data_IF_093474437383
#
_entry.id   IF_093474437383
#
_cell.length_a   1.000
_cell.length_b   1.000
_cell.length_c   1.000
_cell.angle_alpha   90.00
_cell.angle_beta   90.00
_cell.angle_gamma   90.00
#
_symmetry.space_group_name_H-M   'P 1'
#
loop_
_entity.id
_entity.type
_entity.pdbx_description
1 polymer ?
#
# COMPACT_ATOMS: atom_id res chain seq x y z
N UNK A 1 -14.96 62.74 13.51
CA UNK A 1 -15.66 62.09 12.40
C UNK A 1 -16.67 60.80 13.41
N UNK A 2 -17.49 60.28 12.33
CA UNK A 2 -18.68 59.65 13.29
C UNK A 2 -17.80 58.03 13.03
N UNK A 3 -17.80 57.60 14.32
CA UNK A 3 -16.98 56.57 14.59
C UNK A 3 -17.71 55.06 14.40
N UNK A 4 -19.25 55.53 14.14
CA UNK A 4 -20.02 54.09 14.45
C UNK A 4 -20.35 54.33 12.98
N UNK A 5 -20.01 54.61 11.80
CA UNK A 5 -20.13 54.21 10.42
C UNK A 5 -18.74 54.24 10.05
N UNK A 6 -17.43 54.46 10.81
CA UNK A 6 -16.33 53.88 10.67
C UNK A 6 -16.62 52.16 10.77
N UNK A 7 -16.89 52.02 12.26
CA UNK A 7 -16.93 50.66 12.79
C UNK A 7 -18.06 49.98 11.77
N UNK A 8 -18.60 50.41 11.68
CA UNK A 8 -20.19 49.66 10.67
C UNK A 8 -19.52 49.40 9.19
N UNK A 9 -18.65 49.87 8.66
CA UNK A 9 -17.70 50.41 7.40
C UNK A 9 -16.55 48.80 7.54
N UNK A 10 -16.02 49.27 8.52
CA UNK A 10 -14.97 48.41 8.86
C UNK A 10 -15.10 46.98 8.81
N UNK A 11 -16.87 46.67 10.20
CA UNK A 11 -16.91 44.98 10.31
C UNK A 11 -17.66 44.47 9.07
N UNK A 12 -18.24 45.76 8.44
CA UNK A 12 -18.77 44.75 6.98
C UNK A 12 -17.87 44.86 6.05
N UNK A 13 -16.59 45.73 5.42
CA UNK A 13 -15.98 44.73 5.01
C UNK A 13 -14.83 43.92 4.93
N UNK A 14 -14.78 43.84 6.82
CA UNK A 14 -13.98 42.36 7.08
C UNK A 14 -14.89 41.04 6.99
N UNK A 15 -16.20 41.11 7.48
CA UNK A 15 -16.94 40.08 7.41
C UNK A 15 -16.92 39.90 5.96
N UNK A 16 -17.47 40.78 4.76
CA UNK A 16 -17.35 40.08 3.34
C UNK A 16 -15.97 39.62 2.94
N UNK A 17 -15.22 40.30 3.33
CA UNK A 17 -13.73 39.52 2.95
C UNK A 17 -13.39 38.09 3.49
N UNK A 18 -13.77 38.19 5.02
CA UNK A 18 -14.02 36.39 5.39
C UNK A 18 -14.91 35.55 4.55
N UNK A 19 -16.11 36.11 3.75
CA UNK A 19 -17.39 35.31 3.66
C UNK A 19 -16.87 35.15 2.38
N UNK A 20 -16.28 35.20 1.01
CA UNK A 20 -15.34 35.45 -0.11
C UNK A 20 -14.37 34.16 0.45
N UNK A 21 -13.34 34.66 1.53
CA UNK A 21 -12.10 33.60 1.67
C UNK A 21 -12.57 32.18 2.02
N UNK A 22 -13.34 32.14 2.64
CA UNK A 22 -13.96 31.01 2.95
C UNK A 22 -15.18 30.09 2.42
N UNK A 23 -15.35 30.72 1.15
CA UNK A 23 -16.25 30.45 0.08
C UNK A 23 -15.20 29.82 -0.83
N UNK A 24 -14.21 30.09 -0.89
CA UNK A 24 -13.58 29.05 -2.11
C UNK A 24 -12.87 28.50 -1.09
N UNK A 25 -12.12 28.59 0.48
CA UNK A 25 -11.93 27.28 0.98
C UNK A 25 -12.92 26.37 1.26
N UNK A 26 -14.41 26.27 1.09
CA UNK A 26 -14.80 24.98 1.09
C UNK A 26 -14.90 24.96 -0.13
N UNK A 27 -15.18 25.56 -1.08
CA UNK A 27 -15.02 24.96 -2.77
C UNK A 27 -13.79 24.35 -2.36
N UNK A 28 -12.89 24.57 -1.76
CA UNK A 28 -11.53 23.56 -2.32
C UNK A 28 -11.71 22.22 -1.47
N UNK A 29 -11.86 22.56 -0.22
CA UNK A 29 -12.42 21.57 0.81
C UNK A 29 -13.15 20.47 0.06
N UNK A 30 -14.24 21.08 -0.48
CA UNK A 30 -15.45 19.87 -1.36
C UNK A 30 -14.57 19.06 -2.18
N UNK A 31 -13.59 19.77 -3.41
CA UNK A 31 -12.79 19.16 -4.49
C UNK A 31 -12.14 17.77 -3.80
N UNK A 32 -11.54 18.05 -2.55
CA UNK A 32 -10.43 17.45 -2.08
C UNK A 32 -11.47 16.72 -1.39
N UNK A 33 -12.69 15.83 -1.30
CA UNK A 33 -13.84 15.14 -0.28
C UNK A 33 -14.35 14.43 -2.11
N UNK A 34 -14.35 15.32 -2.72
CA UNK A 34 -15.01 14.37 -4.62
C UNK A 34 -13.58 13.69 -5.07
N UNK A 35 -12.54 14.29 -4.80
CA UNK A 35 -11.17 13.45 -5.53
C UNK A 35 -10.79 12.31 -4.66
N UNK A 36 -11.70 11.68 -3.28
CA UNK A 36 -11.15 10.99 -2.37
C UNK A 36 -11.78 9.28 -2.81
N UNK A 37 -13.35 9.80 -3.23
CA UNK A 37 -13.82 8.71 -3.62
C UNK A 37 -13.36 8.03 -4.99
N UNK A 38 -12.75 8.94 -5.76
CA UNK A 38 -11.85 7.99 -6.60
C UNK A 38 -10.47 7.51 -6.49
N UNK A 39 -9.88 8.08 -5.70
CA UNK A 39 -8.68 7.81 -4.77
C UNK A 39 -9.13 6.28 -4.65
N UNK A 40 -10.18 6.21 -3.41
CA UNK A 40 -10.20 4.64 -2.86
C UNK A 40 -10.93 4.68 -3.81
N UNK A 41 -11.60 4.26 -4.52
CA UNK A 41 -12.08 3.06 -6.05
C UNK A 41 -11.09 2.60 -6.53
N UNK A 42 -10.30 3.70 -6.63
CA UNK A 42 -8.10 3.58 -7.55
C UNK A 42 -8.11 2.53 -6.78
N UNK A 43 -7.98 2.38 -5.50
CA UNK A 43 -6.55 1.94 -4.70
C UNK A 43 -7.93 0.34 -4.30
N UNK A 44 -9.12 0.17 -4.89
CA UNK A 44 -9.83 -1.21 -4.50
C UNK A 44 -9.73 -1.86 -5.76
N UNK A 45 -9.35 -1.56 -7.04
CA UNK A 45 -9.27 -1.73 -8.18
C UNK A 45 -7.47 -2.52 -8.44
N UNK A 46 -6.71 -1.45 -7.41
CA UNK A 46 -4.90 -1.82 -7.41
C UNK A 46 -5.16 -3.36 -6.56
N UNK A 47 -5.99 -3.20 -5.58
CA UNK A 47 -6.05 -4.53 -4.64
C UNK A 47 -6.92 -5.64 -5.62
N UNK A 48 -7.76 -5.62 -6.46
CA UNK A 48 -7.85 -6.61 -7.73
C UNK A 48 -7.30 -7.17 -8.23
N UNK A 49 -6.25 -5.90 -8.78
CA UNK A 49 -5.16 -6.10 -9.60
C UNK A 49 -4.06 -6.93 -8.48
N UNK A 50 -4.07 -6.65 -7.59
CA UNK A 50 -3.20 -7.42 -6.66
C UNK A 50 -3.42 -9.16 -6.52
N UNK A 51 -4.73 -9.21 -6.16
CA UNK A 51 -5.12 -10.43 -6.15
C UNK A 51 -5.19 -11.36 -7.07
N UNK A 52 -5.40 -10.70 -8.51
CA UNK A 52 -5.79 -11.27 -9.56
C UNK A 52 -3.91 -12.13 -9.77
N UNK A 53 -2.80 -11.03 -9.31
CA UNK A 53 -1.60 -11.42 -9.86
C UNK A 53 -1.26 -12.39 -8.73
N UNK A 54 -1.72 -12.33 -7.81
CA UNK A 54 -0.72 -13.59 -6.74
C UNK A 54 -1.75 -14.71 -6.84
N UNK A 55 -2.80 -14.74 -7.92
CA UNK A 55 -3.65 -15.92 -8.37
C UNK A 55 -2.68 -16.55 -9.26
N UNK A 56 -2.07 -15.57 -10.32
CA UNK A 56 -1.42 -15.71 -11.87
C UNK A 56 -0.04 -16.47 -11.47
N UNK A 57 0.69 -15.49 -10.19
CA UNK A 57 1.78 -16.06 -9.73
C UNK A 57 1.96 -17.91 -9.43
N UNK A 58 0.85 -18.04 -8.18
CA UNK A 58 0.11 -19.19 -7.79
C UNK A 58 0.07 -20.04 -8.47
N UNK A 59 -0.62 -20.17 -10.12
CA UNK A 59 -0.76 -20.88 -10.80
C UNK A 59 0.41 -21.77 -12.01
N UNK A 60 1.33 -20.99 -11.67
CA UNK A 60 2.73 -20.95 -12.75
C UNK A 60 2.84 -22.57 -11.85
N UNK A 61 3.35 -23.56 -12.87
CA UNK A 61 3.92 -25.02 -12.54
C UNK A 61 4.97 -25.32 -12.53
N UNK A 62 5.30 -24.93 -10.49
CA UNK A 62 6.52 -24.93 -10.07
C UNK A 62 6.76 -25.91 -10.37
N UNK A 63 5.89 -27.16 -9.33
CA UNK A 63 6.51 -28.22 -9.41
C UNK A 63 6.69 -29.18 -10.62
N UNK A 64 6.17 -29.11 -11.70
CA UNK A 64 6.30 -29.62 -12.75
C UNK A 64 7.59 -29.60 -13.59
N UNK A 65 7.98 -27.46 -13.22
CA UNK A 65 8.59 -26.83 -13.79
C UNK A 65 10.53 -27.50 -13.25
N UNK A 66 10.33 -27.48 -11.99
CA UNK A 66 11.65 -27.93 -11.12
C UNK A 66 11.85 -29.58 -11.58
N UNK A 67 10.82 -30.28 -11.65
CA UNK A 67 10.59 -32.20 -11.90
C UNK A 67 11.47 -31.88 -13.31
N UNK A 68 10.65 -31.15 -14.16
CA UNK A 68 11.59 -31.54 -15.50
C UNK A 68 12.78 -30.72 -16.18
N UNK A 69 13.51 -29.65 -14.96
CA UNK A 69 14.61 -29.19 -15.10
C UNK A 69 15.59 -30.23 -14.78
N UNK A 70 15.51 -31.00 -13.11
CA UNK A 70 15.83 -31.98 -12.60
C UNK A 70 16.10 -33.24 -13.32
N UNK A 71 15.05 -33.77 -13.68
CA UNK A 71 14.46 -35.20 -15.01
C UNK A 71 16.06 -34.87 -15.86
N UNK A 72 16.40 -33.55 -16.29
CA UNK A 72 17.36 -33.44 -17.58
C UNK A 72 18.77 -32.71 -17.10
N UNK A 73 18.85 -32.54 -15.92
CA UNK A 73 19.78 -31.76 -15.41
C UNK A 73 20.82 -33.09 -15.63
N UNK A 74 21.91 -32.88 -16.28
CA UNK A 74 23.44 -33.82 -16.10
C UNK A 74 24.28 -34.27 -15.14
N UNK A 75 24.08 -33.40 -14.38
CA UNK A 75 24.89 -33.56 -13.21
C UNK A 75 24.34 -34.29 -11.86
N UNK A 76 23.33 -34.24 -12.35
CA UNK A 76 22.02 -34.62 -10.93
C UNK A 76 22.04 -36.17 -11.43
N UNK A 77 22.02 -36.57 -12.61
CA UNK A 77 21.95 -38.46 -13.36
C UNK A 77 23.24 -38.68 -13.10
N UNK A 78 24.41 -38.25 -13.04
CA UNK A 78 25.88 -38.61 -13.05
C UNK A 78 26.13 -39.15 -11.81
N UNK A 79 25.62 -38.13 -11.09
CA UNK A 79 25.97 -38.69 -9.15
C UNK A 79 24.86 -39.29 -8.73
N UNK A 80 23.90 -39.53 -9.43
CA UNK A 80 23.12 -40.62 -9.28
C UNK A 80 23.60 -42.28 -9.55
N UNK A 81 23.66 -42.09 -10.65
CA UNK A 81 24.39 -43.33 -11.27
C UNK A 81 25.94 -43.79 -10.81
N UNK A 82 26.44 -42.88 -10.00
CA UNK A 82 27.92 -43.39 -9.39
C UNK A 82 27.46 -43.34 -7.83
N UNK A 83 26.61 -43.14 -7.62
CA UNK A 83 25.66 -43.52 -6.10
C UNK A 83 26.74 -43.22 -4.94
N UNK A 84 27.04 -41.43 -5.49
CA UNK A 84 27.44 -40.11 -4.61
C UNK A 84 26.30 -39.76 -3.60
N UNK A 85 24.90 -39.67 -4.09
CA UNK A 85 23.98 -39.16 -3.36
C UNK A 85 23.51 -40.44 -1.77
N UNK A 86 24.35 -41.29 -2.25
CA UNK A 86 24.04 -42.20 -0.89
C UNK A 86 24.90 -42.01 0.25
N UNK A 87 25.66 -41.09 0.08
CA UNK A 87 26.64 -40.94 1.30
C UNK A 87 26.51 -39.50 1.93
N UNK A 88 25.57 -38.69 1.07
CA UNK A 88 25.09 -37.16 1.82
C UNK A 88 23.41 -37.22 2.56
N UNK A 89 23.56 -36.69 3.52
CA UNK A 89 22.55 -36.16 4.22
C UNK A 89 21.35 -35.41 3.41
N UNK A 90 19.89 -35.50 3.38
CA UNK A 90 18.86 -34.51 2.84
C UNK A 90 18.89 -33.51 2.92
N UNK A 91 20.01 -32.44 3.59
CA UNK A 91 20.09 -31.71 3.67
C UNK A 91 21.31 -31.09 2.42
N UNK A 92 22.41 -31.69 2.68
CA UNK A 92 23.35 -31.54 1.72
C UNK A 92 22.77 -31.73 -0.02
N UNK A 93 22.11 -32.65 0.21
CA UNK A 93 21.43 -33.15 -1.21
C UNK A 93 20.71 -31.48 -1.55
N UNK A 94 19.80 -31.10 -0.65
CA UNK A 94 18.95 -29.86 -0.97
C UNK A 94 20.09 -28.77 -1.22
N UNK A 95 21.33 -28.61 -0.24
CA UNK A 95 22.00 -27.69 -0.69
C UNK A 95 23.04 -27.70 -2.14
N UNK A 96 23.76 -28.94 -2.40
CA UNK A 96 23.67 -29.17 -3.78
C UNK A 96 22.93 -28.47 -4.51
N UNK A 97 21.61 -29.02 -4.95
CA UNK A 97 20.73 -28.56 -5.76
C UNK A 97 20.46 -26.57 -6.01
N UNK A 98 20.69 -26.05 -4.28
CA UNK A 98 20.81 -24.53 -4.57
C UNK A 98 22.15 -24.12 -5.23
N UNK A 99 22.90 -24.72 -5.04
CA UNK A 99 24.76 -24.31 -5.79
C UNK A 99 24.69 -24.32 -7.27
N UNK A 100 23.99 -25.72 -7.62
CA UNK A 100 24.36 -26.22 -8.78
C UNK A 100 23.39 -26.10 -9.91
N UNK A 101 21.97 -26.24 -9.61
CA UNK A 101 20.58 -26.06 -10.24
C UNK A 101 20.37 -24.69 -10.23
N UNK A 102 20.60 -23.75 -10.47
CA UNK A 102 19.82 -22.38 -10.21
C UNK A 102 18.82 -22.28 -10.96
N UNK A 103 18.25 -22.23 -11.93
CA UNK A 103 16.60 -22.95 -12.67
C UNK A 103 15.52 -23.35 -11.40
N UNK A 104 16.08 -24.15 -10.60
CA UNK A 104 14.71 -24.79 -9.70
C UNK A 104 14.35 -23.23 -8.52
N UNK A 105 12.97 -23.29 -8.65
CA UNK A 105 12.19 -22.44 -7.67
C UNK A 105 12.18 -22.67 -6.41
N UNK A 106 11.95 -24.52 -6.23
CA UNK A 106 11.91 -24.69 -4.73
C UNK A 106 12.32 -26.40 -4.49
N UNK A 107 14.09 -25.78 -4.53
CA UNK A 107 14.84 -27.08 -3.77
C UNK A 107 14.68 -27.99 -3.29
N UNK A 108 13.75 -27.79 -1.64
CA UNK A 108 13.18 -28.54 -0.57
C UNK A 108 12.37 -29.37 -1.53
N UNK A 109 11.45 -29.29 -2.38
CA UNK A 109 10.48 -30.19 -2.70
C UNK A 109 10.91 -31.10 -3.63
N UNK A 110 12.02 -30.54 -4.22
CA UNK A 110 12.66 -31.60 -5.13
C UNK A 110 13.47 -32.73 -4.34
N UNK A 111 13.52 -32.60 -3.31
CA UNK A 111 14.41 -33.87 -2.88
C UNK A 111 13.70 -35.24 -3.11
N UNK A 112 12.42 -35.36 -2.90
CA UNK A 112 11.58 -36.41 -2.85
C UNK A 112 11.66 -37.24 -4.04
N UNK A 113 11.92 -36.01 -5.24
CA UNK A 113 11.77 -36.49 -6.55
C UNK A 113 13.35 -37.01 -6.90
N UNK A 114 14.71 -36.61 -6.23
CA UNK A 114 16.15 -36.81 -6.18
C UNK A 114 15.92 -38.72 -5.32
N UNK A 115 15.25 -38.62 -4.31
CA UNK A 115 14.92 -39.74 -3.62
C UNK A 115 14.14 -40.99 -4.36
N UNK A 116 13.08 -40.78 -4.90
CA UNK A 116 12.46 -41.29 -5.75
C UNK A 116 13.66 -42.07 -7.36
N UNK A 117 14.14 -41.00 -7.97
CA UNK A 117 14.79 -41.62 -8.56
C UNK A 117 16.15 -42.64 -8.46
N UNK A 118 16.95 -41.91 -7.11
CA UNK A 118 17.68 -42.92 -6.61
C UNK A 118 17.34 -44.09 -6.45
N UNK A 119 15.63 -44.59 -5.62
CA UNK A 119 15.60 -45.55 -5.43
C UNK A 119 15.22 -46.41 -6.65
N UNK A 120 14.74 -45.93 -7.53
CA UNK A 120 13.89 -46.53 -9.12
C UNK A 120 15.85 -47.39 -9.79
N UNK A 121 16.91 -46.20 -9.96
CA UNK A 121 17.95 -46.82 -10.05
C UNK A 121 18.28 -48.08 -9.47
N UNK A 122 18.55 -47.79 -7.74
CA UNK A 122 18.94 -49.34 -6.96
C UNK A 122 17.88 -50.37 -7.49
N UNK A 123 16.33 -50.21 -7.52
CA UNK A 123 15.82 -50.82 -8.14
C UNK A 123 16.10 -52.02 -9.43
N UNK A 124 16.16 -50.90 -10.61
CA UNK A 124 16.79 -51.14 -11.59
C UNK A 124 18.00 -52.20 -11.23
N UNK A 125 19.04 -51.91 -10.85
CA UNK A 125 20.51 -52.74 -10.46
C UNK A 125 20.24 -54.07 -9.86
N UNK A 126 18.90 -53.95 -8.45
CA UNK A 126 19.23 -55.41 -8.43
C UNK A 126 18.64 -56.38 -9.36
N UNK A 127 17.22 -55.80 -9.70
CA UNK A 127 16.73 -56.39 -11.48
C UNK A 127 17.89 -57.16 -12.53
N UNK A 128 19.04 -56.39 -12.50
CA UNK A 128 19.72 -56.50 -13.38
C UNK A 128 20.80 -57.31 -13.04
N UNK A 129 20.70 -57.85 -11.34
CA UNK A 129 22.17 -58.87 -10.97
C UNK A 129 21.75 -60.38 -11.44
N UNK A 130 22.70 -60.90 -11.67
CA UNK A 130 22.62 -62.23 -12.28
C UNK A 130 23.72 -63.07 -11.51
N UNK A 131 23.38 -64.13 -10.10
CA UNK A 131 23.77 -64.28 -9.38
C UNK A 131 24.85 -65.67 -10.44
N UNK A 132 26.16 -66.00 -10.06
CA UNK A 132 26.80 -66.67 -10.50
C UNK A 132 27.41 -68.26 -9.47
N UNK A 133 27.16 -67.38 -8.25
CA UNK A 133 27.73 -68.10 -6.88
C UNK A 133 27.33 -67.79 -5.80
N UNK A 134 26.97 -68.46 -4.33
CA UNK A 134 26.60 -68.17 -3.29
C UNK A 134 26.92 -66.46 -3.19
N UNK A 135 28.05 -66.06 -3.57
CA UNK A 135 28.44 -64.90 -3.21
C UNK A 135 28.96 -63.77 -4.39
N UNK A 136 28.66 -64.37 -5.71
CA UNK A 136 29.29 -63.43 -6.89
C UNK A 136 28.35 -63.54 -7.70
N UNK A 137 28.02 -62.41 -7.91
CA UNK A 137 27.12 -61.70 -9.35
C UNK A 137 27.73 -60.60 -10.35
N UNK A 138 26.95 -60.56 -11.43
CA UNK A 138 27.36 -60.53 -12.63
C UNK A 138 26.03 -58.91 -12.68
N UNK A 139 26.75 -58.21 -12.64
CA UNK A 139 25.32 -56.75 -13.03
C UNK A 139 25.82 -56.79 -14.85
N UNK A 140 24.00 -57.17 -14.99
CA UNK A 140 24.13 -57.10 -16.72
C UNK A 140 24.29 -55.38 -17.14
N UNK A 141 24.77 -55.23 -17.86
CA UNK A 141 25.55 -53.86 -18.73
C UNK A 141 23.67 -52.97 -19.02
N UNK A 142 23.79 -52.17 -19.01
CA UNK A 142 22.49 -51.56 -19.12
C UNK A 142 22.42 -51.52 -20.83
N UNK A 143 21.49 -52.11 -20.69
CA UNK A 143 21.04 -51.98 -22.93
C UNK A 143 20.76 -50.56 -23.28
N UNK A 144 21.68 -50.17 -23.58
CA UNK A 144 21.72 -48.61 -24.32
C UNK A 144 20.39 -48.10 -24.69
N UNK A 145 19.29 -48.05 -23.55
CA UNK A 145 18.47 -47.16 -24.07
C UNK A 145 18.95 -46.06 -25.22
N UNK A 146 18.48 -45.57 -25.52
CA UNK A 146 18.14 -44.57 -26.52
C UNK A 146 18.00 -43.22 -24.95
N UNK A 147 19.15 -41.86 -24.74
CA UNK A 147 19.04 -41.44 -24.26
C UNK A 147 17.60 -40.70 -24.17
N UNK A 148 17.09 -40.35 -22.76
CA UNK A 148 15.88 -39.43 -22.21
C UNK A 148 15.99 -38.38 -22.97
N UNK A 149 15.10 -38.38 -24.92
CA UNK A 149 15.41 -37.38 -25.07
C UNK A 149 14.36 -36.26 -24.99
N UNK A 150 14.37 -35.15 -24.71
CA UNK A 150 13.38 -34.62 -24.12
C UNK A 150 12.38 -34.44 -25.22
N UNK A 151 10.95 -34.03 -25.16
CA UNK A 151 9.87 -34.13 -26.33
C UNK A 151 10.24 -32.45 -26.82
N UNK A 152 9.90 -32.80 -27.99
CA UNK A 152 10.23 -31.52 -28.83
C UNK A 152 10.00 -30.09 -28.36
N UNK A 153 8.95 -30.12 -27.84
CA UNK A 153 8.33 -28.58 -26.67
C UNK A 153 8.54 -28.60 -25.68
N UNK A 154 9.48 -29.56 -24.55
CA UNK A 154 9.80 -29.27 -23.72
C UNK A 154 10.65 -28.30 -22.90
N UNK A 155 11.58 -28.23 -23.83
CA UNK A 155 12.34 -26.64 -23.66
C UNK A 155 11.69 -25.54 -23.67
N UNK A 156 10.86 -25.80 -24.95
CA UNK A 156 10.35 -24.18 -24.90
C UNK A 156 9.15 -23.75 -24.12
N UNK A 157 8.48 -25.03 -23.62
CA UNK A 157 7.42 -25.02 -22.29
C UNK A 157 7.88 -24.41 -21.11
N UNK A 158 9.27 -25.05 -20.64
CA UNK A 158 10.00 -24.78 -19.41
C UNK A 158 10.29 -23.36 -19.48
N UNK A 159 10.53 -22.73 -21.17
CA UNK A 159 11.20 -21.46 -21.49
C UNK A 159 10.15 -20.56 -21.24
N UNK A 160 8.70 -20.85 -21.20
CA UNK A 160 7.31 -20.05 -21.21
C UNK A 160 7.06 -19.89 -19.89
N UNK A 161 7.54 -20.87 -19.08
CA UNK A 161 6.50 -21.02 -17.21
C UNK A 161 7.73 -19.88 -16.83
N UNK A 162 9.32 -20.04 -17.11
CA UNK A 162 10.35 -19.06 -16.62
C UNK A 162 10.19 -17.62 -17.26
N UNK A 163 9.14 -17.31 -18.54
CA UNK A 163 9.02 -15.88 -19.02
C UNK A 163 7.92 -15.82 -18.61
N UNK A 164 6.59 -17.03 -17.84
CA UNK A 164 5.51 -16.23 -17.43
C UNK A 164 6.17 -15.45 -15.92
N UNK A 165 6.75 -16.16 -15.01
CA UNK A 165 7.01 -16.03 -13.74
C UNK A 165 8.10 -14.29 -14.28
N UNK A 166 8.74 -14.46 -14.49
CA UNK A 166 9.52 -13.07 -14.76
C UNK A 166 8.55 -11.97 -15.43
N UNK A 167 7.48 -12.34 -16.01
CA UNK A 167 6.64 -11.10 -16.47
C UNK A 167 5.82 -10.89 -15.43
N UNK A 168 5.58 -11.38 -14.61
CA UNK A 168 4.83 -11.65 -13.34
C UNK A 168 5.87 -11.04 -11.79
N UNK A 169 6.87 -11.56 -12.14
CA UNK A 169 8.23 -10.35 -11.15
C UNK A 169 7.95 -9.00 -11.63
N UNK A 170 7.76 -8.68 -12.41
CA UNK A 170 8.06 -7.51 -13.38
C UNK A 170 6.72 -6.49 -13.14
N UNK A 171 5.66 -7.29 -13.45
CA UNK A 171 3.98 -6.79 -13.03
C UNK A 171 3.93 -6.31 -11.60
N UNK A 172 4.34 -7.30 -10.83
CA UNK A 172 4.69 -7.13 -9.52
C UNK A 172 5.40 -5.56 -9.00
N UNK A 173 6.23 -5.43 -9.55
CA UNK A 173 6.77 -4.49 -9.75
C UNK A 173 5.87 -2.87 -9.78
N UNK A 174 5.45 -3.39 -11.19
CA UNK A 174 4.98 -2.10 -11.47
C UNK A 174 3.78 -1.63 -10.49
N UNK A 175 3.09 -3.21 -9.99
CA UNK A 175 1.86 -2.80 -9.32
C UNK A 175 2.20 -1.91 -7.98
N UNK A 176 3.57 -2.27 -7.59
CA UNK A 176 4.22 -1.65 -5.86
C UNK A 176 4.25 0.12 -6.27
N UNK A 177 4.94 0.44 -7.77
CA UNK A 177 5.21 1.51 -8.01
C UNK A 177 3.33 2.02 -7.91
N UNK A 178 2.39 1.94 -8.36
CA UNK A 178 0.55 2.38 -8.80
C UNK A 178 1.06 2.59 -7.22
N UNK A 179 1.27 1.59 -5.98
CA UNK A 179 0.41 1.79 -4.97
C UNK A 179 0.85 2.83 -4.23
N UNK A 180 2.36 3.00 -4.84
CA UNK A 180 3.56 3.77 -4.25
C UNK A 180 3.13 5.49 -4.40
N UNK A 181 2.58 5.59 -5.91
CA UNK A 181 2.08 6.66 -6.60
C UNK A 181 0.57 7.09 -5.87
N UNK A 182 -0.43 6.06 -5.50
CA UNK A 182 -1.60 6.52 -4.47
C UNK A 182 -1.28 6.80 -3.08
N UNK A 183 -0.39 6.21 -2.57
CA UNK A 183 -0.03 6.58 -1.32
C UNK A 183 0.59 8.24 -1.61
N UNK A 184 1.59 8.52 -2.63
CA UNK A 184 1.55 9.89 -2.26
C UNK A 184 0.89 11.02 -2.47
N UNK A 185 0.14 10.70 -3.83
CA UNK A 185 -1.18 11.50 -3.91
C UNK A 185 -2.11 11.81 -2.93
N UNK A 186 -2.86 10.77 -1.79
CA UNK A 186 -3.03 10.78 -0.53
C UNK A 186 -2.61 11.82 0.51
N UNK A 187 -1.19 11.58 0.55
CA UNK A 187 -0.60 12.26 1.42
C UNK A 187 0.01 13.65 0.93
N UNK A 188 -0.23 14.07 -0.29
CA UNK A 188 -0.36 15.22 -0.97
C UNK A 188 -2.12 16.42 -0.45
N UNK A 189 -2.89 15.27 -0.52
CA UNK A 189 -4.60 15.17 0.12
C UNK A 189 -4.60 15.91 1.40
N UNK A 190 -3.27 15.00 2.28
CA UNK A 190 -3.36 15.23 3.95
C UNK A 190 -2.99 16.64 4.03
N UNK A 191 -1.81 16.77 3.41
CA UNK A 191 -1.27 17.74 3.43
C UNK A 191 -2.39 19.31 3.02
N UNK A 192 -2.98 19.11 2.47
CA UNK A 192 -3.79 19.94 1.84
C UNK A 192 -5.24 20.21 3.05
N UNK A 193 -5.69 19.02 3.54
CA UNK A 193 -6.97 19.06 4.45
C UNK A 193 -5.64 19.65 5.54
N UNK A 194 -4.83 19.45 6.26
CA UNK A 194 -4.57 20.07 7.17
C UNK A 194 -4.21 21.95 6.81
N UNK A 195 -4.01 22.37 5.85
CA UNK A 195 -3.64 23.44 5.63
C UNK A 195 -4.86 24.35 6.00
N UNK A 196 -6.25 24.08 5.10
CA UNK A 196 -7.52 24.09 4.83
C UNK A 196 -7.92 24.03 6.52
N UNK A 197 -7.77 23.29 7.39
CA UNK A 197 -7.97 22.79 8.11
C UNK A 197 -7.50 24.04 9.52
N UNK A 198 -6.08 24.46 9.26
CA UNK A 198 -5.71 25.81 9.59
C UNK A 198 -5.87 27.36 9.37
N UNK A 199 -6.51 27.44 8.34
CA UNK A 199 -7.19 28.27 8.16
C UNK A 199 -8.76 28.39 8.74
N UNK A 200 -9.35 27.55 8.30
CA UNK A 200 -10.92 27.57 9.00
C UNK A 200 -10.80 27.83 10.65
N UNK A 201 -9.94 27.46 11.30
CA UNK A 201 -9.54 27.16 12.44
C UNK A 201 -9.19 29.02 12.98
N UNK A 202 -8.27 29.68 12.20
CA UNK A 202 -7.76 30.92 12.01
C UNK A 202 -9.15 31.92 12.08
N UNK A 203 -9.80 31.35 11.50
CA UNK A 203 -11.55 32.49 11.31
C UNK A 203 -11.91 32.94 12.38
N UNK A 204 -11.92 32.14 13.00
CA UNK A 204 -12.54 32.21 14.65
C UNK A 204 -11.96 33.39 15.08
N UNK A 205 -10.90 33.20 15.75
CA UNK A 205 -10.05 34.64 16.18
C UNK A 205 -10.13 35.80 15.68
N UNK A 206 -10.19 35.75 14.42
CA UNK A 206 -9.88 37.38 13.68
C UNK A 206 -11.66 37.60 13.64
N UNK A 207 -12.80 37.01 13.24
CA UNK A 207 -13.93 37.45 13.36
C UNK A 207 -14.54 37.60 14.41
N UNK A 208 -13.94 37.41 15.76
CA UNK A 208 -14.28 38.04 17.11
C UNK A 208 -13.49 39.28 16.93
N UNK A 209 -12.30 39.16 16.93
CA UNK A 209 -11.25 40.62 16.64
C UNK A 209 -11.83 42.05 15.56
N UNK A 210 -12.39 41.19 14.12
CA UNK A 210 -12.57 42.17 13.11
C UNK A 210 -13.91 42.80 12.64
N UNK A 211 -15.29 41.69 13.72
CA UNK A 211 -16.22 41.86 13.19
C UNK A 211 -17.07 42.09 14.37
N UNK A 212 -16.65 41.28 15.62
CA UNK A 212 -17.42 41.46 16.77
C UNK A 212 -17.12 42.37 17.63
N UNK A 213 -15.71 42.78 17.97
CA UNK A 213 -15.22 43.45 18.75
C UNK A 213 -15.28 45.17 18.23
N UNK A 214 -15.41 45.39 16.96
CA UNK A 214 -15.53 46.77 16.73
C UNK A 214 -17.58 47.34 16.59
N UNK A 215 -17.79 46.12 16.20
CA UNK A 215 -19.47 46.31 16.55
C UNK A 215 -19.60 46.95 18.17
N UNK A 216 -18.98 45.73 18.78
CA UNK A 216 -19.08 46.30 20.72
C UNK A 216 -19.14 47.76 20.88
N UNK A 217 -18.93 48.50 20.15
CA UNK A 217 -18.72 49.79 20.76
C UNK A 217 -19.63 50.15 20.08
N UNK A 218 -20.60 50.16 19.21
CA UNK A 218 -21.53 51.27 18.98
C UNK A 218 -23.03 51.08 19.66
N UNK A 219 -23.66 51.59 19.83
CA UNK A 219 -23.40 53.29 20.00
C UNK A 219 -22.35 54.14 20.69
N UNK A 220 -21.74 55.11 19.78
CA UNK A 220 -20.16 56.07 21.01
C UNK A 220 -21.11 57.27 20.63
N UNK A 221 -21.65 57.77 22.44
CA UNK A 221 -21.72 59.14 22.89
C UNK A 221 -21.06 60.30 21.89
N UNK A 222 -22.12 61.13 21.53
CA UNK A 222 -21.61 62.06 20.60
C UNK A 222 -20.62 63.03 21.79
N UNK A 223 -19.38 63.45 20.81
CA UNK A 223 -18.20 63.56 22.11
C UNK A 223 -17.32 63.33 22.67
N UNK A 224 -17.47 61.50 23.00
CA UNK A 224 -16.72 61.00 23.49
C UNK A 224 -15.96 59.89 22.29
N UNK A 225 -14.71 59.84 22.85
CA UNK A 225 -13.55 58.78 21.56
C UNK A 225 -13.26 57.50 22.72
N UNK A 226 -13.74 56.23 21.62
CA UNK A 226 -13.35 54.58 21.98
C UNK A 226 -12.14 54.47 22.90
N UNK A 227 -12.74 54.22 23.95
CA UNK A 227 -11.50 53.84 25.06
C UNK A 227 -11.85 52.12 24.87
N UNK A 228 -10.77 52.03 24.85
CA UNK A 228 -10.82 50.35 25.17
C UNK A 228 -10.77 50.03 26.41
N UNK A 229 -12.10 49.12 26.47
CA UNK A 229 -12.81 48.64 28.23
C UNK A 229 -12.15 47.27 28.45
N UNK A 230 -11.19 47.29 29.13
CA UNK A 230 -10.67 45.77 29.65
C UNK A 230 -11.49 45.14 30.86
N UNK A 231 -12.59 46.21 31.41
CA UNK A 231 -13.47 45.55 32.62
C UNK A 231 -14.85 44.52 32.65
N UNK A 232 -14.33 43.52 32.94
CA UNK A 232 -15.02 42.30 32.67
C UNK A 232 -16.74 42.48 33.10
N UNK A 233 -17.02 43.67 33.99
CA UNK A 233 -18.16 43.42 34.72
C UNK A 233 -19.00 44.56 32.91
N UNK A 234 -18.75 45.28 32.50
CA UNK A 234 -18.72 46.30 31.66
C UNK A 234 -19.09 45.27 30.21
N UNK A 235 -18.51 43.95 30.11
CA UNK A 235 -18.46 43.10 29.21
C UNK A 235 -19.54 42.32 28.96
N UNK A 236 -19.87 42.32 30.51
CA UNK A 236 -21.05 40.89 30.77
C UNK A 236 -22.38 41.28 30.57
N UNK A 237 -22.67 42.52 31.21
CA UNK A 237 -23.35 43.68 30.89
C UNK A 237 -24.10 44.09 29.52
N UNK A 238 -22.80 44.04 29.22
CA UNK A 238 -23.25 44.20 27.62
C UNK A 238 -23.62 42.83 26.39
N UNK A 239 -23.11 42.00 27.29
CA UNK A 239 -23.64 40.01 26.41
C UNK A 239 -24.99 39.66 26.81
N UNK A 240 -25.01 40.47 27.99
CA UNK A 240 -26.56 40.16 28.72
C UNK A 240 -27.58 41.03 27.40
N UNK A 241 -27.08 42.40 27.15
CA UNK A 241 -27.87 43.03 26.43
C UNK A 241 -28.74 42.47 25.25
N UNK A 242 -29.59 42.82 24.53
CA UNK A 242 -30.35 42.70 23.51
C UNK A 242 -29.13 42.59 22.21
N UNK A 243 -28.19 43.63 21.84
CA UNK A 243 -27.16 43.14 20.83
C UNK A 243 -26.51 42.33 21.31
N UNK A 244 -25.83 42.18 22.59
CA UNK A 244 -24.77 41.06 22.67
C UNK A 244 -25.22 39.79 22.75
N UNK A 245 -26.66 39.15 22.90
CA UNK A 245 -27.44 38.13 22.85
C UNK A 245 -27.80 38.02 20.78
N UNK A 246 -27.64 39.07 20.63
CA UNK A 246 -28.06 38.56 18.83
C UNK A 246 -25.98 38.43 17.97
N UNK A 247 -25.57 39.54 18.87
CA UNK A 247 -24.20 39.55 18.42
C UNK A 247 -23.44 37.65 18.92
N UNK A 248 -23.66 36.87 19.85
CA UNK A 248 -23.65 35.71 20.02
C UNK A 248 -24.10 34.50 19.44
N UNK A 249 -25.65 34.98 19.00
CA UNK A 249 -26.18 34.00 18.51
C UNK A 249 -25.58 34.23 17.15
N UNK A 250 -24.96 34.83 16.32
CA UNK A 250 -24.35 35.63 15.06
C UNK A 250 -23.25 34.64 15.39
N UNK A 251 -22.10 35.02 16.09
CA UNK A 251 -20.86 34.29 16.41
C UNK A 251 -21.07 32.69 16.44
N UNK A 252 -21.96 32.11 17.31
CA UNK A 252 -22.09 30.82 17.35
C UNK A 252 -22.73 30.18 16.26
N UNK A 253 -23.67 30.92 15.22
CA UNK A 253 -24.33 30.22 14.32
C UNK A 253 -22.46 29.76 13.18
N UNK A 254 -21.88 31.02 13.02
CA UNK A 254 -20.58 30.90 12.23
C UNK A 254 -19.33 29.98 12.93
N UNK A 255 -19.45 29.77 13.95
CA UNK A 255 -18.15 29.01 14.49
C UNK A 255 -18.70 28.25 14.33
N UNK A 256 -19.84 27.65 14.51
CA UNK A 256 -20.58 26.27 14.52
C UNK A 256 -20.56 25.37 13.25
N UNK A 257 -20.76 26.26 12.14
CA UNK A 257 -20.50 26.48 10.50
C UNK A 257 -19.17 25.94 10.37
N UNK A 258 -18.09 26.63 11.14
CA UNK A 258 -16.57 26.85 10.90
C UNK A 258 -16.00 25.26 11.19
N UNK A 259 -16.35 25.47 12.75
CA UNK A 259 -16.11 24.07 13.35
C UNK A 259 -16.44 22.80 12.65
N UNK A 260 -17.56 22.83 12.11
CA UNK A 260 -18.37 21.61 11.37
C UNK A 260 -17.60 21.05 9.83
N UNK A 261 -17.13 21.94 9.37
CA UNK A 261 -15.42 22.07 8.43
C UNK A 261 -14.45 21.54 8.61
N UNK A 262 -14.02 22.32 10.06
CA UNK A 262 -12.78 21.73 10.73
C UNK A 262 -12.94 19.91 10.53
N UNK A 263 -14.15 19.46 11.51
CA UNK A 263 -14.47 18.38 12.13
C UNK A 263 -14.11 17.80 10.74
N UNK A 264 -14.79 18.34 9.68
CA UNK A 264 -14.79 17.32 8.14
C UNK A 264 -13.28 16.99 7.89
N UNK A 265 -12.68 18.00 7.72
CA UNK A 265 -11.61 18.03 7.50
C UNK A 265 -10.48 17.04 8.53
N UNK A 266 -10.70 16.74 9.75
CA UNK A 266 -10.09 16.04 10.76
C UNK A 266 -10.69 14.34 10.19
N UNK A 267 -11.88 14.00 10.23
CA UNK A 267 -12.80 13.32 9.60
C UNK A 267 -11.64 12.34 8.31
N UNK A 268 -12.00 13.35 7.10
CA UNK A 268 -11.02 12.99 5.95
C UNK A 268 -9.74 12.69 6.34
N UNK A 269 -9.12 13.11 6.74
CA UNK A 269 -7.49 12.84 7.29
C UNK A 269 -7.02 11.84 7.74
N UNK A 270 -8.31 11.55 8.25
CA UNK A 270 -8.28 10.08 9.04
C UNK A 270 -8.50 8.72 8.27
N UNK A 271 -9.07 8.85 7.34
CA UNK A 271 -10.09 8.17 6.31
C UNK A 271 -8.62 7.48 5.63
N UNK A 272 -7.92 9.12 5.05
CA UNK A 272 -7.04 8.86 3.94
C UNK A 272 -5.78 8.06 5.00
N UNK A 273 -5.37 7.93 6.07
CA UNK A 273 -4.29 7.63 6.58
C UNK A 273 -4.24 6.06 7.02
N UNK A 274 -6.37 5.68 7.32
CA UNK A 274 -6.51 4.30 7.19
C UNK A 274 -6.13 3.41 5.90
N UNK A 275 -6.37 4.29 5.02
CA UNK A 275 -5.90 3.88 4.12
C UNK A 275 -4.77 3.38 3.16
N UNK A 276 -4.35 4.20 3.49
CA UNK A 276 -2.56 4.44 3.32
C UNK A 276 -2.08 3.13 4.44
N UNK A 277 -2.36 2.84 5.55
CA UNK A 277 -1.49 2.09 6.61
C UNK A 277 -1.65 0.48 5.56
N UNK A 278 -3.11 0.66 5.24
CA UNK A 278 -3.23 -0.50 4.47
C UNK A 278 -2.78 -0.98 3.26
N UNK A 279 -2.21 -0.07 2.46
CA UNK A 279 -1.56 0.26 1.41
C UNK A 279 -0.29 -0.11 1.70
N UNK A 280 0.42 -0.04 2.96
CA UNK A 280 1.47 -0.10 3.19
C UNK A 280 2.16 -1.84 3.60
N UNK A 281 1.03 -2.78 3.39
CA UNK A 281 1.22 -3.82 3.43
C UNK A 281 1.35 -4.56 2.04
N UNK A 282 1.23 -3.72 1.28
CA UNK A 282 1.08 -4.78 -0.70
C UNK A 282 2.37 -3.56 -0.97
N UNK A 283 2.99 -2.74 -0.44
CA UNK A 283 4.22 -2.24 -1.32
C UNK A 283 5.33 -3.03 -1.10
N UNK A 284 5.65 -4.34 -0.44
CA UNK A 284 6.72 -5.07 -0.22
C UNK A 284 6.42 -6.47 -1.23
N UNK A 285 7.80 -6.48 -2.20
CA UNK A 285 7.46 -7.74 -2.75
C UNK A 285 7.07 -9.31 -2.06
N UNK A 286 7.78 -9.37 -1.32
CA UNK A 286 7.33 -9.82 -0.63
C UNK A 286 6.18 -10.94 -0.25
N UNK A 287 5.07 -9.99 -0.21
CA UNK A 287 3.33 -10.35 -0.06
C UNK A 287 3.10 -10.74 -1.59
N UNK A 288 3.52 -10.77 -2.69
CA UNK A 288 3.23 -11.36 -4.00
C UNK A 288 4.00 -12.91 -3.78
N UNK A 289 4.97 -13.31 -3.39
CA UNK A 289 5.54 -14.16 -3.77
C UNK A 289 6.77 -14.13 -3.39
N UNK A 290 7.62 -15.77 -1.99
CA UNK A 290 8.36 -15.65 -1.39
C UNK A 290 9.48 -15.39 -2.43
N UNK A 291 9.24 -16.18 -3.25
CA UNK A 291 10.35 -15.99 -4.44
C UNK A 291 10.75 -15.22 -4.92
N UNK A 292 9.90 -13.51 -4.78
CA UNK A 292 10.83 -12.58 -5.66
C UNK A 292 11.52 -11.97 -4.28
N UNK A 293 11.61 -12.00 -3.43
CA UNK A 293 12.81 -11.85 -2.29
C UNK A 293 14.29 -12.46 -1.88
N UNK A 294 14.25 -14.08 -2.72
CA UNK A 294 15.47 -14.46 -3.11
C UNK A 294 16.67 -13.38 -3.84
#
# INVERSE_FOLDING_TARGET
MNWDNFFFAFSGAAAALIGVTFAFIVSKLLNNISEFDELYNGCQDLLLEFKEQKLNISNIAYDWHDRMILKYEFQIKEKIKNNIFQSFSNEEIVNYIIENVPRVYYPKNCLSYILEEIKKYNDDLETRKIPISPNAFIIQPEILSLPDIPDKDLWKDINEEERNFNKYCQNSYLLIDKFNNYTARMNSKIKDLKIIRNIIAMFIPIIIITVIYPLHFIPIPENEYPQIFFDVSTFLDNLLSLRGFLLFMLFTTISGSLSYFAILCFKYIKKYKEIISFIDNYTDISAYSDLFSK
#
